data_IF_742660820778
#
_entry.id   IF_742660820778
#
_cell.length_a   1.000
_cell.length_b   1.000
_cell.length_c   1.000
_cell.angle_alpha   90.00
_cell.angle_beta   90.00
_cell.angle_gamma   90.00
#
_symmetry.space_group_name_H-M   'P 1'
#
loop_
_entity.id
_entity.type
_entity.pdbx_description
1 polymer ?
#
# COMPACT_ATOMS: atom_id res chain seq x y z
N UNK A 1 -29.77 -26.09 14.00
CA UNK A 1 -29.69 -27.16 14.83
C UNK A 1 -28.05 -26.94 14.34
N UNK A 2 -27.32 -26.89 15.00
CA UNK A 2 -26.01 -26.93 14.85
C UNK A 2 -25.07 -27.92 15.11
N UNK A 3 -23.96 -28.01 13.99
CA UNK A 3 -22.82 -28.39 14.34
C UNK A 3 -21.79 -27.58 14.16
N UNK A 4 -21.26 -27.26 15.07
CA UNK A 4 -19.91 -26.72 15.21
C UNK A 4 -18.64 -27.83 14.83
N UNK A 5 -17.19 -27.28 14.96
CA UNK A 5 -16.30 -27.34 14.80
C UNK A 5 -15.11 -27.75 13.40
N UNK A 6 -13.78 -27.05 13.05
CA UNK A 6 -12.89 -27.06 13.12
C UNK A 6 -12.15 -27.39 11.49
N UNK A 7 -11.58 -26.67 11.19
CA UNK A 7 -9.99 -26.57 11.70
C UNK A 7 -9.47 -25.63 10.41
N UNK A 8 -8.34 -24.55 11.27
CA UNK A 8 -7.23 -24.41 10.53
C UNK A 8 -6.82 -25.81 10.21
N UNK A 9 -5.79 -25.22 9.08
CA UNK A 9 -4.78 -26.22 8.53
C UNK A 9 -4.85 -26.30 6.78
N UNK A 10 -3.57 -26.02 6.47
CA UNK A 10 -2.46 -26.12 5.40
C UNK A 10 -2.94 -26.51 3.96
N UNK A 11 -1.82 -25.09 3.37
CA UNK A 11 -2.10 -25.01 2.12
C UNK A 11 -1.54 -25.77 1.23
N UNK A 12 -2.44 -25.94 0.05
CA UNK A 12 -2.34 -26.96 -0.87
C UNK A 12 -3.03 -26.66 -1.95
N UNK A 13 -3.24 -26.19 -3.05
CA UNK A 13 -4.41 -26.64 -4.06
C UNK A 13 -5.79 -26.71 -4.06
N UNK A 14 -6.01 -25.91 -4.75
CA UNK A 14 -7.19 -25.60 -5.83
C UNK A 14 -8.71 -26.44 -5.09
N UNK A 15 -9.86 -24.95 -4.34
CA UNK A 15 -10.75 -24.91 -4.25
C UNK A 15 -12.02 -25.45 -5.29
N UNK A 16 -13.05 -26.43 -5.22
CA UNK A 16 -13.80 -26.96 -6.24
C UNK A 16 -15.09 -26.48 -7.05
N UNK A 17 -14.92 -25.13 -6.57
CA UNK A 17 -16.23 -23.75 -7.41
C UNK A 17 -15.48 -22.90 -7.81
N UNK A 18 -14.45 -23.27 -8.68
CA UNK A 18 -14.53 -22.28 -9.87
C UNK A 18 -14.10 -20.83 -9.96
N UNK A 19 -14.20 -20.04 -8.70
CA UNK A 19 -13.55 -18.98 -8.58
C UNK A 19 -11.86 -18.76 -7.57
N UNK A 20 -10.96 -18.78 -8.43
CA UNK A 20 -9.78 -18.65 -7.80
C UNK A 20 -9.91 -17.41 -6.64
N UNK A 21 -9.88 -17.74 -5.20
CA UNK A 21 -9.36 -16.77 -4.12
C UNK A 21 -7.88 -16.25 -4.91
N UNK A 22 -7.79 -14.93 -5.19
CA UNK A 22 -6.80 -14.45 -5.13
C UNK A 22 -6.60 -13.97 -3.78
N UNK A 23 -5.60 -14.20 -3.04
CA UNK A 23 -5.40 -14.11 -1.76
C UNK A 23 -5.31 -12.61 -1.93
N UNK A 24 -5.85 -11.78 -1.23
CA UNK A 24 -6.15 -10.39 -0.79
C UNK A 24 -4.64 -9.61 -0.94
N UNK A 25 -3.62 -10.21 -0.47
CA UNK A 25 -2.37 -9.95 -0.69
C UNK A 25 -2.28 -9.56 -2.48
N UNK A 26 -2.48 -10.36 -3.36
CA UNK A 26 -1.64 -10.63 -4.45
C UNK A 26 -2.73 -9.64 -5.38
N UNK A 27 -4.01 -9.43 -4.34
CA UNK A 27 -5.08 -8.59 -5.14
C UNK A 27 -4.89 -7.03 -5.23
N UNK A 28 -3.96 -6.55 -3.92
CA UNK A 28 -3.83 -5.38 -3.43
C UNK A 28 -2.21 -4.97 -4.09
N UNK A 29 -1.56 -5.95 -4.29
CA UNK A 29 -0.01 -5.85 -4.61
C UNK A 29 -0.64 -5.81 -6.72
N UNK A 30 -1.30 -6.16 -7.02
CA UNK A 30 -1.45 -5.92 -8.38
C UNK A 30 -2.65 -4.81 -9.40
N UNK A 31 -3.08 -4.20 -7.81
CA UNK A 31 -3.75 -3.12 -8.13
C UNK A 31 -2.73 -1.60 -7.79
N UNK A 32 -1.99 -1.70 -6.33
CA UNK A 32 -1.05 -0.83 -6.98
C UNK A 32 0.08 -0.73 -7.70
N UNK A 33 0.59 -1.61 -7.98
CA UNK A 33 1.13 -1.85 -9.18
C UNK A 33 0.60 -1.09 -10.19
N UNK A 34 -0.65 -1.25 -10.66
CA UNK A 34 -1.65 -1.10 -12.13
C UNK A 34 -1.67 0.49 -11.88
N UNK A 35 -2.25 0.98 -10.62
CA UNK A 35 -2.26 2.39 -10.23
C UNK A 35 -1.40 3.43 -10.32
N UNK A 36 -0.22 2.64 -9.96
CA UNK A 36 0.73 3.35 -9.98
C UNK A 36 1.56 4.17 -11.37
N UNK A 37 1.91 2.59 -11.97
CA UNK A 37 1.90 2.69 -13.66
C UNK A 37 1.29 4.12 -14.34
N UNK A 38 -0.19 3.34 -14.38
CA UNK A 38 -1.10 4.29 -14.67
C UNK A 38 -1.42 5.27 -14.48
N UNK A 39 -0.13 5.88 -13.39
CA UNK A 39 -0.03 7.68 -12.94
C UNK A 39 0.58 8.32 -14.02
N UNK A 40 1.40 7.89 -14.97
CA UNK A 40 2.85 8.25 -15.48
C UNK A 40 3.82 9.40 -14.81
N UNK A 41 3.72 9.33 -13.35
CA UNK A 41 4.50 9.81 -12.57
C UNK A 41 5.64 8.83 -11.78
N UNK A 42 5.65 7.70 -11.59
CA UNK A 42 6.77 6.63 -11.40
C UNK A 42 7.70 5.95 -11.86
N UNK A 43 8.63 5.93 -11.44
CA UNK A 43 9.78 5.56 -12.13
C UNK A 43 10.44 3.84 -11.63
N UNK A 44 10.02 3.86 -10.67
CA UNK A 44 10.35 2.42 -9.87
C UNK A 44 9.51 2.22 -8.96
N UNK A 45 9.27 0.58 -8.94
CA UNK A 45 8.18 0.28 -7.96
C UNK A 45 9.05 -0.28 -6.72
N UNK A 46 8.43 -0.28 -5.75
CA UNK A 46 9.20 -1.41 -4.61
C UNK A 46 8.19 -2.18 -3.39
N UNK A 47 7.58 -3.30 -3.76
CA UNK A 47 6.71 -3.77 -3.20
C UNK A 47 7.17 -4.98 -2.10
N UNK A 48 6.44 -5.17 -0.99
CA UNK A 48 6.88 -5.79 -0.28
C UNK A 48 6.26 -7.41 -0.59
N UNK A 49 5.44 -7.76 -1.91
CA UNK A 49 4.85 -8.70 -2.41
C UNK A 49 6.12 -8.78 -3.72
N UNK A 50 6.99 -8.43 -3.94
CA UNK A 50 8.10 -8.87 -4.98
C UNK A 50 9.34 -8.65 -4.45
N UNK A 51 10.30 -10.02 -4.74
CA UNK A 51 11.34 -9.90 -4.76
C UNK A 51 12.71 -8.93 -5.27
N UNK A 52 11.87 -8.65 -6.21
CA UNK A 52 12.86 -7.48 -7.04
C UNK A 52 11.87 -5.83 -8.03
N UNK A 53 12.76 -5.19 -7.82
CA UNK A 53 12.26 -3.88 -8.14
C UNK A 53 11.65 -3.89 -9.48
N UNK A 54 10.18 -2.99 -9.83
CA UNK A 54 9.77 -3.34 -10.76
C UNK A 54 10.41 -2.09 -11.31
N UNK A 55 10.88 -1.88 -12.76
CA UNK A 55 10.71 -0.83 -13.82
C UNK A 55 9.68 -0.44 -13.90
N UNK A 56 9.01 1.06 -14.71
CA UNK A 56 8.02 1.43 -15.38
C UNK A 56 8.79 1.61 -16.54
N UNK A 57 8.06 1.14 -17.33
CA UNK A 57 8.16 0.92 -18.76
C UNK A 57 8.71 2.59 -19.51
N UNK A 58 9.65 3.04 -20.43
CA UNK A 58 9.96 4.27 -20.80
C UNK A 58 8.76 5.04 -20.85
N UNK A 59 7.72 4.73 -21.93
CA UNK A 59 6.76 5.48 -22.51
C UNK A 59 5.77 5.70 -21.29
N UNK A 60 6.01 5.42 -19.47
CA UNK A 60 4.76 5.93 -18.80
C UNK A 60 5.84 6.42 -17.62
N UNK A 61 7.07 6.22 -17.90
CA UNK A 61 7.97 6.54 -16.70
C UNK A 61 7.92 8.19 -16.79
N UNK A 62 7.92 8.39 -14.95
CA UNK A 62 7.98 9.61 -14.16
C UNK A 62 9.53 9.57 -13.57
N UNK A 63 9.58 10.43 -12.80
CA UNK A 63 10.44 11.39 -11.65
C UNK A 63 10.26 10.60 -10.31
N UNK A 64 9.21 9.58 -9.83
CA UNK A 64 9.42 9.44 -8.66
C UNK A 64 9.66 7.82 -8.24
N UNK A 65 9.86 7.54 -6.97
CA UNK A 65 10.01 5.98 -6.58
C UNK A 65 9.20 5.44 -5.87
N UNK A 66 8.25 4.81 -5.90
CA UNK A 66 7.31 4.20 -5.13
C UNK A 66 7.42 3.02 -3.90
N UNK A 67 7.56 2.95 -2.83
CA UNK A 67 7.77 1.77 -1.76
C UNK A 67 6.91 1.52 -1.23
N UNK A 68 5.97 0.40 -1.12
CA UNK A 68 5.56 0.09 -0.41
C UNK A 68 4.83 -1.14 0.38
N UNK A 69 3.67 -1.28 0.92
CA UNK A 69 3.40 -2.46 1.43
C UNK A 69 1.97 -2.34 0.98
N UNK A 70 1.47 -2.93 0.19
CA UNK A 70 0.23 -3.24 -0.51
C UNK A 70 -1.18 -3.52 0.62
N UNK A 71 -0.85 -4.51 2.04
CA UNK A 71 -1.46 -4.91 2.65
C UNK A 71 -0.69 -5.50 4.02
N UNK A 72 -0.41 -4.35 4.90
CA UNK A 72 -0.10 -4.54 6.18
C UNK A 72 -0.66 -5.74 6.72
N UNK A 73 -0.39 -6.50 7.94
CA UNK A 73 -1.21 -6.98 8.40
C UNK A 73 -1.92 -8.07 8.17
N UNK A 74 -1.85 -8.46 6.86
CA UNK A 74 -2.60 -9.51 5.86
C UNK A 74 -2.90 -11.40 7.00
N UNK A 75 -1.89 -11.18 7.62
CA UNK A 75 -2.11 -12.41 8.70
C UNK A 75 -3.30 -12.47 9.78
N UNK A 76 -4.23 -11.05 9.82
CA UNK A 76 -5.07 -11.02 10.72
C UNK A 76 -6.21 -10.85 9.76
N UNK A 77 -6.08 -11.16 8.63
CA UNK A 77 -7.41 -11.02 7.71
C UNK A 77 -8.60 -12.13 8.67
N UNK A 78 -8.30 -13.36 8.90
CA UNK A 78 -8.98 -13.80 9.01
C UNK A 78 -9.73 -13.85 10.74
N UNK A 79 -9.42 -12.86 11.67
CA UNK A 79 -9.40 -12.50 12.63
C UNK A 79 -10.20 -11.30 12.75
N UNK A 80 -10.52 -10.74 11.17
CA UNK A 80 -11.45 -8.92 11.31
C UNK A 80 -10.42 -8.27 12.06
N UNK A 81 -9.14 -8.15 12.51
CA UNK A 81 -8.59 -7.29 13.40
C UNK A 81 -8.12 -6.05 11.75
N UNK A 82 -7.98 -4.46 12.69
CA UNK A 82 -7.47 -3.66 11.58
C UNK A 82 -6.46 -4.24 10.62
N UNK A 83 -6.11 -3.76 8.92
CA UNK A 83 -4.82 -3.89 8.31
C UNK A 83 -4.66 -2.70 7.79
N UNK A 84 -4.10 -2.41 7.22
CA UNK A 84 -4.08 -1.00 6.07
C UNK A 84 -2.79 -1.53 5.18
N UNK A 85 -2.24 -0.65 4.33
CA UNK A 85 -1.26 -0.41 3.51
C UNK A 85 -0.32 0.76 3.80
N UNK A 86 1.02 0.62 3.65
CA UNK A 86 2.00 1.71 3.95
C UNK A 86 2.41 2.07 2.28
N UNK A 87 3.00 3.51 2.19
CA UNK A 87 3.68 3.81 1.16
C UNK A 87 4.87 4.80 1.28
N UNK A 88 5.67 5.07 0.78
CA UNK A 88 6.86 6.20 0.97
C UNK A 88 7.23 6.28 -0.19
N UNK A 89 6.71 7.70 -0.73
CA UNK A 89 7.58 8.51 -2.51
C UNK A 89 9.07 9.49 -1.96
N UNK A 90 10.14 9.03 -3.06
CA UNK A 90 11.10 9.42 -2.58
C UNK A 90 11.00 9.72 -4.52
N UNK A 91 12.25 11.18 -4.50
CA UNK A 91 12.38 11.77 -5.86
C UNK A 91 13.44 11.09 -6.38
N UNK A 92 13.54 10.45 -7.78
CA UNK A 92 14.92 10.33 -8.34
C UNK A 92 15.93 11.18 -8.43
N UNK A 93 16.93 10.99 -8.16
CA UNK A 93 17.93 12.12 -7.87
C UNK A 93 18.47 12.66 -9.72
N UNK A 94 18.40 11.93 -10.32
CA UNK A 94 18.76 12.47 -11.87
C UNK A 94 17.74 11.95 -12.46
N UNK A 95 18.31 11.94 -14.38
CA UNK A 95 17.15 11.81 -15.07
C UNK A 95 18.05 10.47 -15.61
N UNK A 96 18.67 9.65 -15.24
CA UNK A 96 19.41 8.04 -15.95
C UNK A 96 18.48 7.32 -16.29
N UNK A 97 18.61 6.36 -16.39
CA UNK A 97 17.73 5.11 -16.96
C UNK A 97 17.67 4.73 -15.15
N UNK A 98 16.91 4.10 -14.75
CA UNK A 98 16.43 3.81 -13.57
C UNK A 98 17.12 2.65 -13.47
N UNK A 99 18.02 2.79 -12.21
CA UNK A 99 18.49 1.15 -11.90
C UNK A 99 18.00 0.96 -10.24
N UNK A 100 18.34 -0.42 -9.23
CA UNK A 100 18.53 -0.83 -8.36
C UNK A 100 18.70 0.32 -7.17
N UNK A 101 19.77 0.87 -7.29
CA UNK A 101 20.58 1.79 -6.99
C UNK A 101 19.92 3.33 -6.65
N UNK A 102 18.95 3.66 -7.08
CA UNK A 102 18.08 4.61 -7.11
C UNK A 102 17.20 4.35 -6.05
N UNK A 103 16.73 3.06 -6.01
CA UNK A 103 15.63 2.52 -4.83
C UNK A 103 16.29 2.69 -3.63
N UNK A 104 17.83 2.31 -3.48
CA UNK A 104 18.19 3.11 -1.84
C UNK A 104 18.62 3.71 -1.99
N UNK A 105 17.82 4.69 -1.65
CA UNK A 105 17.67 6.01 -0.99
C UNK A 105 17.57 5.84 0.66
N UNK A 106 18.11 6.74 1.04
CA UNK A 106 18.15 7.20 2.98
C UNK A 106 16.61 7.44 2.88
N UNK A 107 16.06 6.98 4.20
CA UNK A 107 14.89 7.63 4.64
C UNK A 107 14.14 9.42 4.57
N UNK A 108 15.15 10.00 4.71
CA UNK A 108 15.29 11.55 5.29
C UNK A 108 15.35 12.22 3.49
N UNK A 109 15.27 11.29 2.59
CA UNK A 109 14.75 11.71 1.02
C UNK A 109 13.32 11.63 1.08
N UNK A 110 12.98 10.93 1.62
CA UNK A 110 11.38 10.96 1.26
C UNK A 110 10.82 12.16 1.65
N UNK A 111 9.89 12.50 0.15
CA UNK A 111 9.32 13.83 0.25
C UNK A 111 7.02 13.39 0.25
N UNK A 112 7.24 12.13 0.16
CA UNK A 112 5.53 11.86 0.91
C UNK A 112 5.84 10.93 1.71
N UNK A 113 5.12 10.55 2.20
CA UNK A 113 4.66 9.01 3.46
C UNK A 113 3.30 9.07 3.84
N UNK A 114 2.70 7.64 3.73
CA UNK A 114 1.48 7.87 4.26
C UNK A 114 1.14 6.27 4.79
N UNK A 115 0.21 5.85 5.20
CA UNK A 115 -0.50 4.68 5.25
C UNK A 115 -2.38 4.76 5.17
N UNK A 116 -3.04 3.99 5.01
CA UNK A 116 -4.17 4.03 4.69
C UNK A 116 -4.41 2.59 6.01
N UNK A 117 -5.52 3.11 6.67
CA UNK A 117 -5.64 1.88 7.87
C UNK A 117 -7.63 1.34 7.28
N UNK A 118 -7.23 0.13 7.34
CA UNK A 118 -9.07 -0.34 7.40
C UNK A 118 -9.54 -0.87 8.50
N UNK A 119 -9.86 -0.09 9.32
CA UNK A 119 -10.14 -0.40 10.63
C UNK A 119 -11.98 -0.82 10.88
N UNK A 120 -12.95 -0.09 11.67
CA UNK A 120 -14.13 0.44 12.02
C UNK A 120 -14.41 1.10 10.91
N UNK A 121 -13.13 2.26 10.49
CA UNK A 121 -13.47 3.20 9.68
C UNK A 121 -12.55 3.21 8.57
N UNK A 122 -12.47 3.82 7.08
CA UNK A 122 -11.20 3.63 6.87
C UNK A 122 -10.45 4.68 6.82
N UNK A 123 -9.05 4.92 7.10
CA UNK A 123 -8.76 6.68 7.21
C UNK A 123 -7.31 6.38 6.38
N UNK A 124 -6.66 7.86 5.68
CA UNK A 124 -5.37 7.94 5.12
C UNK A 124 -4.70 8.84 5.82
N UNK A 125 -3.68 8.35 6.15
CA UNK A 125 -2.69 9.63 7.37
C UNK A 125 -1.54 9.83 6.25
N UNK A 126 -1.85 10.95 5.78
CA UNK A 126 -0.46 11.24 4.82
C UNK A 126 0.39 12.28 5.38
N UNK A 127 1.59 12.61 4.92
CA UNK A 127 2.94 13.57 5.30
C UNK A 127 3.12 13.61 4.32
N UNK A 128 3.78 15.31 3.98
CA UNK A 128 4.02 15.84 2.91
C UNK A 128 5.42 16.66 3.77
N UNK A 129 5.73 16.13 4.66
CA UNK A 129 7.08 16.97 5.24
C UNK A 129 6.66 17.47 6.69
N UNK A 130 5.97 18.59 6.20
CA UNK A 130 5.73 19.92 7.21
C UNK A 130 4.40 19.23 8.36
N UNK A 131 3.61 18.66 7.74
CA UNK A 131 2.70 17.85 8.69
C UNK A 131 1.92 16.92 8.52
N UNK A 132 1.34 16.49 9.11
CA UNK A 132 0.64 15.07 9.43
C UNK A 132 -0.84 15.11 9.37
N UNK A 133 -2.13 14.72 8.42
CA UNK A 133 -2.92 14.89 8.43
C UNK A 133 -3.96 13.66 7.86
N UNK A 134 -4.79 13.92 8.81
CA UNK A 134 -5.82 12.29 8.92
C UNK A 134 -6.87 12.80 7.95
N UNK A 135 -7.15 11.69 6.97
CA UNK A 135 -8.33 11.90 6.10
C UNK A 135 -9.25 10.89 6.62
N UNK A 136 -10.64 11.07 6.57
CA UNK A 136 -11.85 9.59 6.46
C UNK A 136 -12.34 9.27 5.58
N UNK A 137 -12.49 8.19 4.83
CA UNK A 137 -13.45 7.70 3.76
C UNK A 137 -15.18 7.98 4.17
N UNK A 138 -15.33 8.60 3.40
CA UNK A 138 -17.18 8.25 3.27
C UNK A 138 -17.47 7.73 2.43
N UNK A 139 -18.20 6.66 2.68
CA UNK A 139 -18.53 5.55 1.30
C UNK A 139 -19.52 5.88 0.96
N UNK A 140 -20.37 6.52 1.45
CA UNK A 140 -21.30 6.97 0.39
C UNK A 140 -21.13 7.98 -0.61
N UNK A 141 -19.83 8.89 -0.59
CA UNK A 141 -19.28 9.62 -1.65
C UNK A 141 -18.38 9.20 -2.17
N UNK A 142 -17.44 8.22 -2.02
CA UNK A 142 -16.28 7.32 -2.04
C UNK A 142 -15.17 8.77 -2.01
N UNK A 143 -15.21 9.29 -1.33
CA UNK A 143 -14.26 10.93 -1.31
C UNK A 143 -13.61 10.71 0.48
N UNK A 144 -12.75 11.15 0.37
CA UNK A 144 -11.43 11.28 1.66
C UNK A 144 -11.32 12.57 2.11
N UNK A 145 -12.77 13.12 3.64
CA UNK A 145 -12.54 14.14 3.92
C UNK A 145 -11.40 14.20 5.18
N UNK A 146 -10.84 15.72 5.05
CA UNK A 146 -9.96 15.91 5.82
C UNK A 146 -10.31 16.06 7.39
N UNK A 147 -10.28 15.06 8.15
CA UNK A 147 -11.01 14.96 9.67
C UNK A 147 -9.96 15.32 10.53
N UNK A 148 -8.73 15.52 10.61
CA UNK A 148 -7.79 15.44 11.68
C UNK A 148 -6.58 16.38 10.60
N UNK A 149 -6.46 17.42 11.20
CA UNK A 149 -5.52 18.68 10.41
C UNK A 149 -4.19 18.42 11.31
N UNK A 150 -2.74 18.33 11.16
CA UNK A 150 -1.88 18.77 11.73
C UNK A 150 -1.25 18.13 12.89
N UNK A 151 -2.06 16.76 12.69
CA UNK A 151 -1.62 15.78 13.95
C UNK A 151 -0.51 15.91 14.31
N UNK A 152 -0.36 15.80 16.05
CA UNK A 152 0.77 15.35 16.71
C UNK A 152 0.44 14.04 17.83
N UNK A 153 2.05 13.84 18.15
CA UNK A 153 1.84 12.68 18.89
C UNK A 153 1.45 13.85 20.21
N UNK A 154 1.05 13.60 21.12
CA UNK A 154 0.69 14.35 22.96
C UNK A 154 1.98 14.24 23.62
N UNK A 155 2.29 14.93 23.74
CA UNK A 155 3.61 15.44 25.28
C UNK A 155 3.22 13.97 25.91
N UNK A 156 4.62 13.86 26.19
CA UNK A 156 4.98 12.65 27.47
C UNK A 156 4.82 12.56 28.95
#
# INVERSE_FOLDING_TARGET
MLPTISRFGIAGETNVQGEEVKKLDVLANELFINMLRASFTVALLISEENETVIEVETEQRGKYIVAFDPLDGSSNIDCLISIGSIFAIMKKEDNSIPSLKDALQPGTKVVAAGYALYGSATMMVLSLGNSVNGFMLDPSFGEFLLTDRDMRIPSR
#
